data_IF_949847569469
#
_entry.id   IF_949847569469
#
_cell.length_a   1.000
_cell.length_b   1.000
_cell.length_c   1.000
_cell.angle_alpha   90.00
_cell.angle_beta   90.00
_cell.angle_gamma   90.00
#
_symmetry.space_group_name_H-M   'P 1'
#
loop_
_entity.id
_entity.type
_entity.pdbx_description
1 polymer ?
#
# COMPACT_ATOMS: atom_id res chain seq x y z
N UNK A 1 -8.78 -2.96 -23.01
CA UNK A 1 -7.56 -2.93 -22.13
C UNK A 1 -8.38 -2.43 -20.84
N UNK A 2 -8.83 -3.17 -20.15
CA UNK A 2 -9.43 -2.51 -18.83
C UNK A 2 -8.13 -1.51 -17.78
N UNK A 3 -8.32 -0.08 -17.78
CA UNK A 3 -7.13 0.97 -17.22
C UNK A 3 -6.89 0.86 -16.50
N UNK A 4 -5.52 0.88 -16.13
CA UNK A 4 -4.10 1.28 -15.09
C UNK A 4 -5.46 2.44 -15.03
N UNK A 5 -5.90 2.39 -13.75
CA UNK A 5 -6.49 3.96 -13.35
C UNK A 5 -5.08 4.53 -12.82
N UNK A 6 -4.10 5.48 -13.14
CA UNK A 6 -3.25 6.03 -12.24
C UNK A 6 -3.33 6.82 -11.48
N UNK A 7 -3.25 6.56 -10.55
CA UNK A 7 -3.77 7.45 -8.74
C UNK A 7 -2.06 8.65 -8.37
N UNK A 8 -2.35 9.41 -9.28
CA UNK A 8 -1.41 10.37 -9.02
C UNK A 8 -2.27 11.76 -8.30
N UNK A 9 -1.64 11.84 -7.32
CA UNK A 9 -2.53 12.98 -6.56
C UNK A 9 -0.62 13.60 -5.99
N UNK A 10 -0.85 14.91 -6.41
CA UNK A 10 0.63 15.95 -6.30
C UNK A 10 -0.54 16.80 -5.04
N UNK A 11 0.39 17.02 -4.06
CA UNK A 11 0.48 18.01 -3.25
C UNK A 11 1.51 18.63 -3.30
N UNK A 12 1.73 20.13 -2.42
CA UNK A 12 2.76 20.72 -2.94
C UNK A 12 4.62 20.50 -3.03
N UNK A 13 4.52 19.07 -1.88
CA UNK A 13 5.29 18.70 -1.32
C UNK A 13 5.63 16.83 -1.55
N UNK A 14 4.34 16.23 -2.10
CA UNK A 14 4.01 14.95 -1.69
C UNK A 14 2.99 14.31 -3.03
N UNK A 15 3.99 13.49 -3.65
CA UNK A 15 2.77 12.23 -4.58
C UNK A 15 2.62 11.30 -4.10
N UNK A 16 1.45 10.82 -4.30
CA UNK A 16 0.59 9.44 -3.92
C UNK A 16 0.26 8.88 -4.98
N UNK A 17 1.41 7.50 -5.13
CA UNK A 17 0.89 6.87 -6.14
C UNK A 17 1.00 5.08 -5.74
N UNK A 18 1.08 3.95 -6.95
CA UNK A 18 0.81 3.31 -6.56
C UNK A 18 2.56 2.34 -6.40
N UNK A 19 2.28 1.62 -5.44
CA UNK A 19 4.03 0.95 -5.00
C UNK A 19 4.43 0.28 -6.40
N UNK A 20 5.97 -0.02 -5.99
CA UNK A 20 6.43 -0.60 -7.62
C UNK A 20 7.64 -1.33 -6.75
N UNK A 21 8.18 -2.60 -7.07
CA UNK A 21 9.16 -3.30 -6.05
C UNK A 21 9.81 -2.56 -5.74
N UNK A 22 10.96 -1.54 -6.24
CA UNK A 22 11.75 -0.87 -5.68
C UNK A 22 11.11 -0.36 -4.83
N UNK A 23 10.07 -0.55 -4.18
CA UNK A 23 9.91 0.73 -2.34
C UNK A 23 9.72 -0.36 -1.55
N UNK A 24 9.62 -1.79 -1.82
CA UNK A 24 9.16 -2.58 -0.87
C UNK A 24 10.50 -3.06 0.43
N UNK A 25 11.42 -2.47 0.17
CA UNK A 25 12.41 -2.03 1.25
C UNK A 25 12.01 -1.10 2.63
N UNK A 26 11.85 0.35 2.00
CA UNK A 26 11.54 1.51 2.37
C UNK A 26 9.93 0.89 3.32
N UNK A 27 9.09 0.53 2.51
CA UNK A 27 7.77 0.06 2.76
C UNK A 27 8.17 -1.10 3.66
N UNK A 28 8.77 -2.20 4.03
CA UNK A 28 8.79 -3.18 4.93
C UNK A 28 9.53 -2.53 5.99
N UNK A 29 10.52 -1.51 6.29
CA UNK A 29 11.25 -0.96 7.09
C UNK A 29 9.54 0.10 7.88
N UNK A 30 8.59 0.84 7.09
CA UNK A 30 7.87 1.76 8.00
C UNK A 30 6.77 0.39 8.29
N UNK A 31 6.79 -0.64 7.54
CA UNK A 31 5.94 -1.54 7.91
C UNK A 31 6.16 -2.49 9.91
N UNK A 32 7.88 -2.66 9.61
CA UNK A 32 7.93 -2.99 10.88
C UNK A 32 7.94 -2.06 12.15
N UNK A 33 8.10 -0.64 11.97
CA UNK A 33 7.32 0.76 12.82
C UNK A 33 5.90 0.47 13.08
N UNK A 34 5.39 0.42 12.35
CA UNK A 34 3.90 -0.43 12.64
C UNK A 34 3.36 -1.49 13.26
N UNK A 35 4.47 -3.05 13.13
CA UNK A 35 4.07 -3.76 13.38
C UNK A 35 5.28 -4.57 14.18
N UNK A 36 6.08 -4.42 15.22
CA UNK A 36 7.65 -4.32 15.11
C UNK A 36 7.44 -5.84 16.17
N UNK A 37 6.32 -6.87 15.77
CA UNK A 37 6.77 -8.15 16.13
C UNK A 37 6.77 -9.08 14.38
N UNK A 38 6.56 -8.20 13.51
CA UNK A 38 7.31 -9.23 12.27
C UNK A 38 8.33 -8.50 12.03
N UNK A 39 9.46 -9.19 10.88
CA UNK A 39 10.76 -8.52 10.98
C UNK A 39 10.40 -8.18 9.99
N UNK A 40 11.83 -7.32 9.28
CA UNK A 40 11.06 -6.04 7.72
C UNK A 40 11.79 -7.32 7.24
N UNK A 41 12.46 -8.75 6.38
CA UNK A 41 12.08 -9.20 5.61
C UNK A 41 10.99 -10.22 5.85
N UNK A 42 10.40 -10.78 6.72
CA UNK A 42 8.98 -11.20 6.65
C UNK A 42 7.82 -10.00 5.83
N UNK A 43 8.13 -8.48 6.19
CA UNK A 43 7.09 -7.36 5.09
C UNK A 43 7.75 -7.67 4.00
N UNK A 44 8.83 -7.69 3.75
CA UNK A 44 9.03 -7.51 2.57
C UNK A 44 8.81 -8.55 1.41
N UNK A 45 9.07 -9.78 1.73
CA UNK A 45 8.20 -11.35 1.45
C UNK A 45 6.75 -11.48 0.99
N UNK A 46 5.94 -10.59 1.99
CA UNK A 46 4.59 -10.67 1.87
C UNK A 46 4.29 -9.52 0.74
N UNK A 47 5.16 -8.49 0.90
CA UNK A 47 4.75 -7.17 -0.14
C UNK A 47 5.21 -7.17 -1.07
N UNK A 48 5.85 -8.31 -1.97
CA UNK A 48 6.28 -8.66 -3.35
C UNK A 48 5.28 -9.12 -3.46
N UNK A 49 4.41 -9.59 -2.51
CA UNK A 49 3.05 -10.68 -3.47
C UNK A 49 1.90 -9.37 -3.91
N UNK A 50 2.00 -8.58 -2.95
CA UNK A 50 1.16 -7.18 -3.05
C UNK A 50 1.32 -6.13 -4.19
N UNK A 51 2.27 -6.38 -4.58
CA UNK A 51 3.15 -4.94 -5.13
C UNK A 51 3.05 -5.55 -6.84
N UNK A 52 1.53 -4.54 -7.60
CA UNK A 52 1.31 -5.20 -9.13
C UNK A 52 2.68 -5.91 -10.04
N UNK A 53 2.32 -7.14 -10.27
CA UNK A 53 3.30 -7.61 -11.25
C UNK A 53 2.57 -7.51 -12.60
N UNK A 54 2.97 -7.72 -13.76
CA UNK A 54 2.86 -7.96 -15.45
C UNK A 54 2.00 -9.09 -14.94
N UNK A 55 1.85 -10.06 -14.31
CA UNK A 55 0.94 -11.55 -14.12
C UNK A 55 0.15 -11.90 -12.62
N UNK A 56 -0.16 -10.63 -12.18
CA UNK A 56 -1.18 -11.05 -10.90
C UNK A 56 -2.53 -11.04 -10.72
N UNK A 57 -2.83 -12.41 -11.24
CA UNK A 57 -4.51 -12.06 -10.89
C UNK A 57 -5.31 -12.33 -9.74
N UNK A 58 -4.29 -11.74 -8.70
CA UNK A 58 -4.86 -12.28 -7.12
C UNK A 58 -6.01 -11.07 -6.82
N UNK A 59 -6.65 -11.45 -5.68
CA UNK A 59 -7.58 -10.08 -5.15
C UNK A 59 -7.44 -8.50 -5.07
N UNK A 60 -8.00 -7.27 -5.47
CA UNK A 60 -7.80 -6.15 -5.76
C UNK A 60 -6.94 -6.01 -4.25
N UNK A 61 -5.97 -6.25 -4.09
CA UNK A 61 -4.79 -5.87 -2.83
C UNK A 61 -4.51 -4.34 -3.65
N UNK A 62 -4.27 -3.26 -3.30
CA UNK A 62 -3.43 -1.98 -3.73
C UNK A 62 -2.84 -1.83 -2.65
N UNK A 63 -1.37 -1.47 -2.68
CA UNK A 63 -0.08 -0.63 -1.85
C UNK A 63 0.10 0.53 -2.62
N UNK A 64 -0.42 1.84 -2.09
CA UNK A 64 0.60 3.18 -2.44
C UNK A 64 0.81 3.78 -1.27
N UNK A 65 2.19 4.40 -1.91
CA UNK A 65 3.26 5.19 -1.34
C UNK A 65 2.86 6.51 -1.47
N UNK A 66 3.73 7.12 -0.20
CA UNK A 66 3.29 8.76 -0.60
C UNK A 66 5.04 9.31 -0.76
N UNK A 67 5.60 9.59 -1.86
CA UNK A 67 7.03 9.67 -2.41
C UNK A 67 7.13 11.80 -2.52
N UNK A 68 7.90 12.18 -1.59
CA UNK A 68 9.09 13.04 -1.26
C UNK A 68 9.83 14.06 -2.86
N UNK A 69 9.59 15.05 -2.75
CA UNK A 69 10.56 15.17 -4.00
C UNK A 69 11.94 14.78 -4.38
N UNK A 70 12.66 14.15 -3.19
CA UNK A 70 13.96 13.74 -3.03
C UNK A 70 13.80 12.24 -3.35
N UNK A 71 12.74 11.74 -3.72
CA UNK A 71 12.33 10.17 -3.81
C UNK A 71 12.31 9.20 -2.47
N UNK A 72 12.45 9.90 -1.51
CA UNK A 72 11.93 9.09 -0.15
C UNK A 72 10.81 8.71 0.00
N UNK A 73 9.99 7.87 0.27
CA UNK A 73 8.83 7.86 1.18
C UNK A 73 8.70 7.71 2.47
N UNK A 74 7.81 8.42 2.46
CA UNK A 74 7.60 9.20 3.84
C UNK A 74 5.83 8.60 4.28
N UNK A 75 5.79 7.63 3.51
CA UNK A 75 4.24 6.51 4.28
C UNK A 75 3.45 5.77 3.38
N UNK A 76 3.08 5.06 3.84
CA UNK A 76 2.12 4.06 2.86
C UNK A 76 0.68 3.76 3.14
N UNK A 77 -0.27 3.15 2.28
CA UNK A 77 -1.40 2.29 2.73
C UNK A 77 -1.57 1.30 2.20
N UNK A 78 -1.96 0.29 2.67
CA UNK A 78 -2.23 -0.96 1.90
C UNK A 78 -3.66 -0.81 2.21
N UNK A 79 -4.21 -0.94 0.86
CA UNK A 79 -5.76 -1.47 0.93
C UNK A 79 -6.17 -2.73 0.28
N UNK A 80 -7.71 -3.30 0.71
CA UNK A 80 -8.09 -4.76 0.42
C UNK A 80 -9.07 -4.50 -0.09
N UNK A 81 -10.51 -5.40 -0.23
CA UNK A 81 -11.42 -5.46 -0.48
C UNK A 81 -11.88 -7.33 0.51
N UNK A 82 -12.61 -6.53 0.76
CA UNK A 82 -13.23 -7.58 2.41
C UNK A 82 -14.82 -7.45 1.42
N UNK A 83 -15.09 -8.98 1.83
CA UNK A 83 -16.94 -9.07 1.82
C UNK A 83 -17.70 -8.60 2.85
N UNK A 84 -17.09 -8.00 3.69
CA UNK A 84 -17.93 -7.36 4.74
C UNK A 84 -16.81 -6.22 6.00
N UNK A 85 -17.58 -5.61 6.02
CA UNK A 85 -16.65 -4.55 7.27
C UNK A 85 -17.47 -4.18 8.24
N UNK A 86 -17.24 -4.24 9.58
CA UNK A 86 -18.16 -3.28 11.15
C UNK A 86 -18.33 -2.16 10.02
N UNK A 87 -19.72 -1.75 10.76
CA UNK A 87 -20.37 -0.35 10.53
C UNK A 87 -20.84 -0.44 9.16
N UNK A 88 -20.23 -1.28 8.14
CA UNK A 88 -20.68 -1.18 6.97
C UNK A 88 -22.17 -1.79 6.49
N UNK A 89 -22.63 -1.40 5.24
CA UNK A 89 -23.81 -2.00 4.53
C UNK A 89 -23.31 -3.63 4.18
N UNK A 90 -23.83 -5.23 4.92
CA UNK A 90 -23.40 -6.04 4.56
C UNK A 90 -23.61 -6.57 3.29
N UNK A 91 -24.36 -6.18 2.74
CA UNK A 91 -24.77 -6.55 0.92
C UNK A 91 -23.78 -6.19 0.23
N UNK A 92 -22.67 -5.21 0.75
CA UNK A 92 -21.86 -4.53 -0.50
C UNK A 92 -20.43 -5.05 -0.08
N UNK A 93 -19.38 -5.22 -0.68
CA UNK A 93 -18.31 -5.35 -0.64
C UNK A 93 -17.29 -4.07 -0.23
N UNK A 94 -16.56 -4.14 0.73
CA UNK A 94 -15.65 -2.73 1.22
C UNK A 94 -14.05 -2.67 0.96
N UNK A 95 -14.16 -1.53 0.43
CA UNK A 95 -12.64 -1.34 0.58
C UNK A 95 -12.17 -0.72 1.77
N UNK A 96 -11.13 -1.35 2.41
CA UNK A 96 -10.97 -1.50 3.66
C UNK A 96 -9.02 -1.40 3.72
N UNK A 97 -9.62 -0.62 4.80
CA UNK A 97 -7.66 -0.41 4.77
C UNK A 97 -7.07 -1.03 6.19
N UNK A 98 -6.15 -1.89 5.53
CA UNK A 98 -5.34 -2.75 6.29
C UNK A 98 -4.35 -2.49 7.32
N UNK A 99 -3.72 -1.01 6.66
CA UNK A 99 -3.01 -0.51 7.58
C UNK A 99 -2.48 0.64 7.11
N UNK A 100 -1.68 1.59 7.28
CA UNK A 100 -1.45 3.01 7.25
C UNK A 100 -0.43 3.37 8.41
N UNK A 101 0.69 4.01 7.52
CA UNK A 101 2.14 4.74 8.21
C UNK A 101 2.31 5.76 7.70
N UNK A 102 2.39 6.99 8.55
CA UNK A 102 3.04 8.19 8.14
C UNK A 102 4.22 8.41 8.95
N UNK A 103 5.51 8.41 8.57
CA UNK A 103 7.31 8.73 9.32
C UNK A 103 6.64 10.08 10.05
N UNK A 104 7.53 10.23 11.09
CA UNK A 104 7.14 11.57 12.13
C UNK A 104 8.74 12.31 11.57
N UNK A 105 8.18 13.80 11.31
CA UNK A 105 9.33 14.43 11.27
C UNK A 105 11.00 14.71 11.59
#
# INVERSE_FOLDING_TARGET
MPGSRSYYVAMDEVVIRPAERADVSEIAAMCYLLWPAVSIEEHARDLMSMVPSELSGKLPASLLVAEQPSGRLVGFVQVGLRSHADGCNPAHHVGFIEGWYVASE
#
